data_IF_920673232939
#
_entry.id   IF_920673232939
#
_cell.length_a   1.000
_cell.length_b   1.000
_cell.length_c   1.000
_cell.angle_alpha   90.00
_cell.angle_beta   90.00
_cell.angle_gamma   90.00
#
_symmetry.space_group_name_H-M   'P 1'
#
loop_
_entity.id
_entity.type
_entity.pdbx_description
1 polymer ?
#
# COMPACT_ATOMS: atom_id res chain seq x y z
N UNK A 1 -1.23 6.27 23.06
CA UNK A 1 -1.27 4.85 22.67
C UNK A 1 -2.55 4.06 22.27
N UNK A 2 -2.45 3.10 21.78
CA UNK A 2 -3.44 2.71 20.65
C UNK A 2 -3.37 3.47 19.13
N UNK A 3 -4.37 4.69 18.70
CA UNK A 3 -3.50 5.67 18.05
C UNK A 3 -2.44 5.88 17.40
N UNK A 4 -1.63 5.86 18.53
CA UNK A 4 0.01 6.01 18.09
C UNK A 4 0.83 5.15 17.22
N UNK A 5 0.35 3.42 18.10
CA UNK A 5 0.48 2.24 17.47
C UNK A 5 0.27 2.21 16.70
N UNK A 6 -1.02 1.86 15.61
CA UNK A 6 -1.95 1.97 15.03
C UNK A 6 -0.56 2.93 13.24
N UNK A 7 -0.64 3.81 14.01
CA UNK A 7 0.38 4.76 13.07
C UNK A 7 1.47 4.51 12.55
N UNK A 8 2.28 3.81 13.42
CA UNK A 8 3.73 2.80 13.72
C UNK A 8 3.31 1.92 13.05
N UNK A 9 2.70 1.29 13.27
CA UNK A 9 2.16 -0.02 12.68
C UNK A 9 2.32 -0.13 11.18
N UNK A 10 1.21 1.21 10.15
CA UNK A 10 0.57 1.61 9.61
C UNK A 10 1.73 2.14 8.87
N UNK A 11 2.62 2.71 9.11
CA UNK A 11 4.15 3.17 8.50
C UNK A 11 5.19 1.91 8.48
N UNK A 12 5.13 1.23 9.08
CA UNK A 12 6.01 -0.50 8.83
C UNK A 12 5.49 -1.28 7.44
N UNK A 13 4.42 -1.00 7.37
CA UNK A 13 3.83 -1.30 6.07
C UNK A 13 3.72 -0.64 5.10
N UNK A 14 3.28 0.72 4.79
CA UNK A 14 3.57 1.48 3.92
C UNK A 14 3.81 3.09 4.78
N UNK A 15 5.16 3.62 4.36
CA UNK A 15 5.11 4.84 4.48
C UNK A 15 5.86 5.56 3.24
N UNK A 16 4.17 6.82 3.10
CA UNK A 16 4.83 7.32 2.15
C UNK A 16 5.25 8.33 2.22
N UNK A 17 5.78 8.83 3.39
CA UNK A 17 6.87 9.53 3.74
C UNK A 17 8.07 9.49 3.20
N UNK A 18 8.71 7.99 3.01
CA UNK A 18 10.14 7.43 2.46
C UNK A 18 9.62 6.56 1.44
N UNK A 19 8.41 6.70 0.48
CA UNK A 19 8.52 5.97 -0.56
C UNK A 19 9.13 5.95 -1.64
N UNK A 20 9.36 7.10 -1.93
CA UNK A 20 10.13 7.54 -3.18
C UNK A 20 11.77 7.22 -3.09
N UNK A 21 12.13 7.33 -1.33
CA UNK A 21 13.48 7.17 -1.15
C UNK A 21 13.36 5.42 -1.06
N UNK A 22 12.53 4.48 -1.38
CA UNK A 22 12.91 2.87 -1.40
C UNK A 22 13.23 2.81 -2.53
N UNK A 23 13.82 1.46 -2.46
CA UNK A 23 14.44 0.84 -3.95
C UNK A 23 13.23 0.40 -4.39
N UNK A 24 13.74 0.58 -5.86
CA UNK A 24 12.58 0.01 -7.09
C UNK A 24 11.83 -1.12 -6.61
N UNK A 25 12.51 -2.54 -6.69
CA UNK A 25 12.01 -3.77 -5.99
C UNK A 25 10.64 -3.02 -4.79
N UNK A 26 11.10 -2.65 -3.62
CA UNK A 26 10.08 -2.90 -2.26
C UNK A 26 9.26 -1.63 -2.66
N UNK A 27 9.16 -0.35 -3.68
CA UNK A 27 8.50 0.54 -4.03
C UNK A 27 7.06 -0.31 -4.67
N UNK A 28 7.44 -1.06 -5.95
CA UNK A 28 7.25 -1.97 -6.61
C UNK A 28 5.69 -3.39 -5.69
N UNK A 29 6.65 -3.63 -4.81
CA UNK A 29 5.92 -4.94 -3.71
C UNK A 29 4.67 -4.06 -2.97
N UNK A 30 5.56 -2.80 -2.48
CA UNK A 30 4.42 -2.03 -1.50
C UNK A 30 3.25 -1.71 -2.04
N UNK A 31 3.44 -1.18 -3.26
CA UNK A 31 2.00 -0.99 -4.24
C UNK A 31 1.21 -2.37 -4.40
N UNK A 32 1.57 -3.50 -4.49
CA UNK A 32 0.87 -4.96 -4.79
C UNK A 32 0.19 -4.93 -3.66
N UNK A 33 1.06 -5.37 -1.98
CA UNK A 33 0.62 -5.38 -1.01
C UNK A 33 -0.55 -4.30 -1.01
N UNK A 34 -0.42 -3.18 -0.87
CA UNK A 34 -1.39 -1.99 -0.70
C UNK A 34 -2.88 -2.46 -1.46
N UNK A 35 -2.73 -3.19 -2.53
CA UNK A 35 -3.87 -3.94 -3.39
C UNK A 35 -4.69 -4.65 -3.00
N UNK A 36 -3.79 -5.62 -2.19
CA UNK A 36 -4.30 -6.92 -1.66
C UNK A 36 -5.51 -6.28 -0.77
N UNK A 37 -4.59 -5.37 0.11
CA UNK A 37 -5.29 -5.25 1.81
C UNK A 37 -6.30 -3.97 1.05
N UNK A 38 -6.77 -3.22 0.05
CA UNK A 38 -7.63 -2.99 -0.58
C UNK A 38 -8.79 -3.84 -0.34
N UNK A 39 -8.83 -4.88 -1.17
CA UNK A 39 -8.93 -6.04 -2.13
C UNK A 39 -10.08 -6.99 -0.80
N UNK A 40 -9.05 -7.25 0.17
CA UNK A 40 -9.70 -8.06 1.65
C UNK A 40 -10.02 -7.34 2.50
N UNK A 41 -10.09 -5.87 2.05
CA UNK A 41 -10.92 -5.05 2.77
C UNK A 41 -10.25 -4.39 4.14
N UNK A 42 -8.84 -4.49 4.56
CA UNK A 42 -8.03 -4.44 5.61
C UNK A 42 -7.80 -2.99 5.88
N UNK A 43 -8.19 -2.41 5.01
CA UNK A 43 -8.23 -0.81 4.59
C UNK A 43 -10.25 0.01 4.75
N UNK A 44 -10.37 0.84 5.34
CA UNK A 44 -9.33 1.10 6.98
C UNK A 44 -9.61 -0.25 7.65
N UNK A 45 -9.36 -0.19 9.30
CA UNK A 45 -9.21 -0.93 10.16
C UNK A 45 -10.41 -1.12 10.67
N UNK A 46 -11.47 -2.17 10.93
CA UNK A 46 -12.80 -2.48 11.43
C UNK A 46 -13.00 -1.58 12.68
N UNK A 47 -12.23 -1.27 13.58
CA UNK A 47 -12.25 -0.95 14.76
C UNK A 47 -12.11 0.95 14.49
N UNK A 48 -11.56 1.53 13.44
CA UNK A 48 -11.77 3.15 13.39
C UNK A 48 -13.00 2.92 12.43
N UNK A 49 -13.37 2.59 11.52
CA UNK A 49 -14.93 2.03 10.88
C UNK A 49 -16.41 2.29 12.21
N UNK A 50 -16.06 1.43 13.30
CA UNK A 50 -16.99 1.31 14.35
C UNK A 50 -17.23 3.07 15.11
N UNK A 51 -16.58 3.88 15.22
CA UNK A 51 -16.86 5.26 15.19
C UNK A 51 -16.76 6.64 14.04
N UNK A 52 -15.71 6.25 12.50
CA UNK A 52 -15.58 6.76 12.18
C UNK A 52 -16.57 6.07 10.69
N UNK A 53 -17.55 6.05 10.14
CA UNK A 53 -18.34 5.60 9.11
C UNK A 53 -18.45 6.09 8.12
N UNK A 54 -17.83 7.60 8.34
CA UNK A 54 -17.42 8.70 7.21
C UNK A 54 -15.81 7.84 6.15
N UNK A 55 -15.63 7.20 7.18
CA UNK A 55 -14.23 6.43 6.28
C UNK A 55 -14.49 5.47 5.53
N UNK A 56 -15.93 4.65 5.86
CA UNK A 56 -15.86 3.32 5.26
C UNK A 56 -15.68 3.70 3.76
N UNK A 57 -14.81 3.36 3.27
CA UNK A 57 -15.14 3.47 1.62
C UNK A 57 -15.67 2.40 0.92
N UNK A 58 -16.20 3.60 0.05
CA UNK A 58 -17.52 2.50 -0.93
C UNK A 58 -16.07 1.78 -2.14
N UNK A 59 -17.09 1.09 -2.89
CA UNK A 59 -16.37 -0.08 -3.77
C UNK A 59 -15.48 0.91 -4.92
N UNK A 60 -15.97 1.96 -5.21
CA UNK A 60 -15.95 2.78 -6.33
C UNK A 60 -14.61 3.43 -5.73
N UNK A 61 -14.27 3.88 -4.63
CA UNK A 61 -13.17 4.52 -3.93
C UNK A 61 -12.37 3.77 -3.88
N UNK A 62 -12.46 2.47 -3.33
CA UNK A 62 -11.99 1.01 -3.46
C UNK A 62 -11.05 1.01 -4.81
N UNK A 63 -11.47 0.81 -6.10
CA UNK A 63 -11.18 0.54 -7.17
C UNK A 63 -10.57 1.46 -7.70
N UNK A 64 -10.99 3.28 -7.63
CA UNK A 64 -10.23 4.14 -7.42
C UNK A 64 -8.84 4.12 -6.97
N UNK A 65 -8.41 3.75 -5.99
CA UNK A 65 -7.07 3.38 -5.00
C UNK A 65 -6.12 2.08 -5.38
N UNK A 66 -7.14 0.97 -6.33
CA UNK A 66 -6.56 -0.11 -6.70
C UNK A 66 -5.94 0.14 -8.05
N UNK A 67 -6.67 1.52 -8.39
CA UNK A 67 -6.40 1.23 -10.16
C UNK A 67 -4.93 2.23 -10.06
N UNK A 68 -5.22 3.43 -8.99
CA UNK A 68 -4.06 4.13 -9.09
C UNK A 68 -2.76 3.75 -8.54
N UNK A 69 -2.62 2.39 -7.81
CA UNK A 69 -1.72 1.64 -7.35
C UNK A 69 -1.05 0.94 -8.62
N UNK A 70 -2.18 0.22 -9.10
CA UNK A 70 -1.95 -0.55 -10.23
C UNK A 70 -1.44 0.17 -11.40
N UNK A 71 -1.49 1.72 -11.81
CA UNK A 71 -1.11 2.35 -12.46
C UNK A 71 0.32 2.53 -12.79
N UNK A 72 0.55 2.96 -11.14
CA UNK A 72 2.02 3.01 -10.74
C UNK A 72 3.09 1.84 -11.13
N UNK A 73 2.36 0.88 -10.37
CA UNK A 73 3.33 -0.52 -10.98
C UNK A 73 3.48 -0.46 -12.51
N UNK A 74 2.43 -0.56 -13.07
CA UNK A 74 2.70 -0.51 -14.37
C UNK A 74 3.60 0.61 -15.27
N UNK A 75 3.81 1.60 -14.46
CA UNK A 75 4.73 2.67 -14.55
C UNK A 75 6.40 2.13 -14.49
N UNK A 76 6.00 1.49 -12.79
CA UNK A 76 7.22 1.34 -12.69
C UNK A 76 7.81 -0.21 -13.57
N UNK A 77 6.97 -0.93 -13.89
CA UNK A 77 7.62 -2.27 -14.84
C UNK A 77 7.82 -1.91 -16.11
N UNK A 78 7.19 -0.75 -16.72
CA UNK A 78 8.04 -0.29 -18.15
C UNK A 78 9.05 0.22 -17.91
N UNK A 79 9.17 0.73 -17.29
CA UNK A 79 10.68 1.77 -16.73
C UNK A 79 12.45 1.08 -16.62
N UNK A 80 11.86 -0.15 -15.52
CA UNK A 80 12.73 -0.93 -15.07
C UNK A 80 12.60 -2.64 -15.57
N UNK A 81 13.98 -2.93 -15.60
CA UNK A 81 13.91 -4.70 -16.28
C UNK A 81 13.36 -5.31 -14.90
N UNK A 82 13.17 -6.49 -15.07
CA UNK A 82 11.99 -7.63 -14.78
C UNK A 82 12.96 -7.81 -12.99
N UNK A 83 14.58 -8.14 -13.37
CA UNK A 83 15.04 -8.60 -12.26
C UNK A 83 15.33 -7.64 -11.18
N UNK A 84 14.99 -5.92 -11.54
CA UNK A 84 15.01 -4.89 -10.60
C UNK A 84 13.80 -4.68 -9.36
N UNK A 85 12.96 -5.76 -10.30
CA UNK A 85 11.73 -5.71 -9.20
C UNK A 85 11.30 -6.69 -8.32
N UNK A 86 12.58 -7.41 -8.39
CA UNK A 86 12.40 -8.48 -7.44
C UNK A 86 13.61 -8.07 -6.20
N UNK A 87 12.80 -8.93 -4.78
CA UNK A 87 13.66 -7.87 -3.55
C UNK A 87 14.02 -9.68 -3.16
N UNK A 88 15.59 -9.12 -3.82
CA UNK A 88 16.93 -9.96 -3.56
C UNK A 88 17.09 -10.30 -1.97
N UNK A 89 16.75 -11.71 -1.20
CA UNK A 89 17.24 -11.91 0.12
C UNK A 89 18.73 -11.77 0.22
N UNK A 90 18.82 -11.22 1.10
CA UNK A 90 20.18 -11.33 1.45
C UNK A 90 20.56 -12.90 2.56
N UNK A 91 21.37 -13.59 1.84
CA UNK A 91 21.59 -14.71 2.88
C UNK A 91 22.44 -14.40 3.59
#
# INVERSE_FOLDING_TARGET
WWIGDHIKDGKHHLNFDEFSNYRIAKQYKKLDECIDELKEGGMPLDSYNLIHKDAVLTDTEKQALINWCAGIRDSIKAKYPADSLVIKRKK
#
